data_IF_893369370370
#
_entry.id   IF_893369370370
#
_cell.length_a   1.000
_cell.length_b   1.000
_cell.length_c   1.000
_cell.angle_alpha   90.00
_cell.angle_beta   90.00
_cell.angle_gamma   90.00
#
_symmetry.space_group_name_H-M   'P 1'
#
loop_
_entity.id
_entity.type
_entity.pdbx_description
1 polymer ?
#
# COMPACT_ATOMS: atom_id res chain seq x y z
N UNK A 1 21.97 -4.98 42.18
CA UNK A 1 21.83 -6.55 40.83
C UNK A 1 21.26 -5.57 39.43
N UNK A 2 22.46 -6.06 38.51
CA UNK A 2 22.99 -5.67 37.34
C UNK A 2 21.22 -6.69 36.63
N UNK A 3 20.71 -5.94 36.32
CA UNK A 3 19.89 -6.81 35.16
C UNK A 3 20.34 -6.84 34.20
N UNK A 4 20.24 -8.38 33.44
CA UNK A 4 21.00 -8.83 32.39
C UNK A 4 20.07 -8.33 31.35
N UNK A 5 20.44 -7.35 30.41
CA UNK A 5 19.76 -6.89 29.21
C UNK A 5 19.90 -8.22 28.61
N UNK A 6 18.89 -9.19 28.19
CA UNK A 6 19.30 -10.14 27.50
C UNK A 6 18.83 -9.80 25.90
N UNK A 7 19.97 -9.23 25.02
CA UNK A 7 19.39 -9.53 24.03
C UNK A 7 18.65 -10.21 23.32
N UNK A 8 17.42 -9.76 22.59
CA UNK A 8 16.23 -10.47 22.17
C UNK A 8 16.78 -10.99 20.50
N UNK A 9 17.25 -11.77 20.17
CA UNK A 9 17.44 -12.03 18.85
C UNK A 9 15.95 -12.17 18.44
N UNK A 10 15.73 -11.18 17.40
CA UNK A 10 14.92 -10.87 16.25
C UNK A 10 14.18 -12.52 15.85
N UNK A 11 13.83 -13.40 16.06
CA UNK A 11 13.03 -14.55 15.55
C UNK A 11 12.41 -14.36 13.53
N UNK A 12 13.22 -12.71 13.16
CA UNK A 12 12.64 -12.95 11.52
C UNK A 12 13.91 -12.03 10.90
N UNK A 13 14.31 -12.44 9.89
CA UNK A 13 14.30 -11.34 8.66
C UNK A 13 13.64 -10.66 7.88
N UNK A 14 14.32 -9.20 7.99
CA UNK A 14 13.78 -8.14 7.24
C UNK A 14 14.56 -7.77 5.85
N UNK A 15 13.66 -7.04 5.28
CA UNK A 15 14.38 -6.69 3.93
C UNK A 15 14.79 -5.36 4.22
N UNK A 16 16.71 -5.55 4.21
CA UNK A 16 17.27 -4.06 4.26
C UNK A 16 16.80 -3.14 3.21
N UNK A 17 16.47 -3.18 2.43
CA UNK A 17 15.96 -2.03 1.63
C UNK A 17 14.92 -1.06 1.74
N UNK A 18 13.82 -2.47 2.42
CA UNK A 18 12.69 -1.42 2.86
C UNK A 18 13.11 -0.98 4.25
N UNK A 19 14.02 -1.83 5.18
CA UNK A 19 14.22 -0.94 6.39
C UNK A 19 14.68 0.06 6.31
N UNK A 20 15.74 0.23 5.19
CA UNK A 20 16.02 1.53 4.84
C UNK A 20 15.04 2.86 4.97
N UNK A 21 14.13 2.72 4.01
CA UNK A 21 13.27 3.58 4.03
C UNK A 21 12.38 3.92 5.38
N UNK A 22 12.32 2.76 6.52
CA UNK A 22 11.56 2.82 7.50
C UNK A 22 12.37 3.72 8.09
N UNK A 23 13.64 3.64 8.49
CA UNK A 23 15.10 4.49 8.91
C UNK A 23 14.79 5.91 8.09
N UNK A 24 15.17 5.89 7.33
CA UNK A 24 14.82 7.66 6.70
C UNK A 24 13.72 8.13 6.84
N UNK A 25 12.08 7.50 7.23
CA UNK A 25 11.27 8.28 7.58
C UNK A 25 11.25 8.58 9.01
N UNK A 26 11.87 7.72 9.77
CA UNK A 26 12.27 8.05 11.38
C UNK A 26 13.01 9.12 11.34
N UNK A 27 13.71 8.80 10.94
CA UNK A 27 15.59 10.15 11.06
C UNK A 27 15.09 11.56 10.70
N UNK A 28 13.70 11.81 9.87
CA UNK A 28 13.38 13.46 9.08
C UNK A 28 12.17 13.81 10.18
N UNK A 29 12.50 14.86 10.39
CA UNK A 29 10.98 15.97 10.62
C UNK A 29 10.09 16.31 9.80
N UNK A 30 10.61 15.96 8.81
CA UNK A 30 9.64 16.63 7.21
C UNK A 30 8.47 15.48 7.27
N UNK A 31 7.05 16.04 7.47
CA UNK A 31 6.34 15.19 7.44
C UNK A 31 5.87 14.72 5.41
N UNK A 32 6.59 15.21 4.82
CA UNK A 32 7.13 15.32 2.71
C UNK A 32 7.88 14.11 3.11
N UNK A 33 8.82 14.04 3.64
CA UNK A 33 10.06 12.88 3.70
C UNK A 33 9.38 11.52 3.87
N UNK A 34 8.73 11.65 5.68
CA UNK A 34 8.12 10.63 6.01
C UNK A 34 7.44 9.73 5.11
N UNK A 35 6.17 10.75 4.57
CA UNK A 35 5.03 9.96 3.81
C UNK A 35 5.75 9.27 2.42
N UNK A 36 6.73 10.46 1.90
CA UNK A 36 7.05 9.24 0.69
C UNK A 36 8.02 8.10 1.16
N UNK A 37 8.81 8.26 2.08
CA UNK A 37 9.50 7.00 2.52
C UNK A 37 8.43 6.00 3.21
N UNK A 38 7.72 5.99 3.97
CA UNK A 38 6.40 4.85 4.10
C UNK A 38 5.88 4.68 2.54
N UNK A 39 5.51 5.33 1.66
CA UNK A 39 5.15 5.17 0.11
C UNK A 39 5.80 4.01 -0.22
N UNK A 40 7.16 4.31 -0.19
CA UNK A 40 8.16 3.42 -1.30
C UNK A 40 8.44 2.28 -0.25
N UNK A 41 7.72 1.80 0.48
CA UNK A 41 7.94 0.26 1.56
C UNK A 41 6.63 0.10 1.05
N UNK A 42 5.60 0.64 0.98
CA UNK A 42 4.23 -0.32 -0.04
C UNK A 42 4.73 -0.32 -1.54
N UNK A 43 5.41 0.68 -2.08
CA UNK A 43 5.75 0.07 -3.56
C UNK A 43 6.50 -0.60 -4.19
N UNK A 44 7.38 -0.97 -3.20
CA UNK A 44 8.31 -2.13 -3.02
C UNK A 44 8.40 -3.68 -3.40
N UNK A 45 6.93 -3.66 -3.28
CA UNK A 45 6.48 -4.96 -3.06
C UNK A 45 5.20 -5.21 -4.15
N UNK A 46 4.94 -3.59 -4.89
CA UNK A 46 4.04 -3.77 -5.97
C UNK A 46 4.42 -5.24 -7.02
N UNK A 47 5.11 -5.01 -7.95
CA UNK A 47 5.51 -6.19 -9.07
C UNK A 47 5.76 -7.63 -8.11
N UNK A 48 6.14 -7.73 -7.03
CA UNK A 48 6.44 -8.76 -6.36
C UNK A 48 4.82 -9.40 -6.29
N UNK A 49 3.79 -8.73 -5.81
CA UNK A 49 2.44 -8.82 -5.33
C UNK A 49 1.45 -9.54 -6.53
N UNK A 50 1.61 -8.30 -7.44
CA UNK A 50 0.92 -8.30 -8.50
C UNK A 50 1.93 -9.40 -9.37
N UNK A 51 2.64 -10.27 -9.71
CA UNK A 51 3.43 -11.33 -10.09
C UNK A 51 2.47 -12.75 -9.26
N UNK A 52 2.65 -12.58 -8.16
CA UNK A 52 1.57 -13.56 -7.63
C UNK A 52 0.82 -14.16 -7.72
N UNK A 53 -0.53 -12.28 -7.55
CA UNK A 53 -1.47 -12.67 -7.97
C UNK A 53 -2.25 -13.16 -9.81
N UNK A 54 -1.06 -12.75 -10.78
CA UNK A 54 -1.15 -13.35 -11.76
C UNK A 54 -0.95 -14.60 -12.04
N UNK A 55 -0.04 -15.11 -11.52
CA UNK A 55 0.07 -16.71 -11.53
C UNK A 55 -0.65 -17.43 -10.69
N UNK A 56 -1.70 -17.01 -9.56
CA UNK A 56 -2.36 -17.49 -8.78
C UNK A 56 -3.75 -17.66 -9.85
N UNK A 57 -4.05 -16.77 -10.76
CA UNK A 57 -5.04 -16.48 -11.25
C UNK A 57 -5.07 -17.48 -12.59
N UNK A 58 -3.95 -17.67 -13.04
CA UNK A 58 -3.56 -18.35 -14.40
C UNK A 58 -3.52 -20.05 -13.50
N UNK A 59 -3.40 -20.29 -12.55
CA UNK A 59 -3.25 -21.52 -11.70
C UNK A 59 -4.52 -21.83 -11.53
N UNK A 60 -5.62 -20.77 -11.41
CA UNK A 60 -6.85 -21.06 -10.93
C UNK A 60 -7.32 -21.51 -11.94
N UNK A 61 -7.37 -20.69 -13.49
CA UNK A 61 -7.92 -20.99 -14.75
C UNK A 61 -7.59 -22.43 -15.31
N UNK A 62 -6.03 -22.73 -14.83
CA UNK A 62 -5.68 -23.59 -15.77
C UNK A 62 -5.61 -25.08 -14.94
N UNK A 63 -6.53 -25.38 -13.97
CA UNK A 63 -6.65 -26.57 -12.68
C UNK A 63 -8.15 -26.23 -13.08
N UNK A 64 -8.87 -25.59 -13.70
CA UNK A 64 -10.54 -25.76 -13.28
C UNK A 64 -11.26 -26.53 -14.24
N UNK A 65 -12.17 -27.73 -13.81
CA UNK A 65 -12.62 -28.39 -14.60
C UNK A 65 -12.93 -28.71 -15.95
N UNK A 66 -13.00 -27.31 -15.84
CA UNK A 66 -13.82 -27.21 -17.61
C UNK A 66 -12.73 -26.39 -18.45
N UNK A 67 -11.32 -26.50 -17.93
CA UNK A 67 -10.17 -26.05 -18.96
C UNK A 67 -9.65 -26.99 -19.49
N UNK A 68 -9.53 -26.83 -20.75
CA UNK A 68 -8.89 -28.44 -21.73
C UNK A 68 -8.03 -27.55 -22.35
N UNK A 69 -6.53 -28.37 -22.34
CA UNK A 69 -5.23 -27.85 -23.18
C UNK A 69 -5.75 -28.25 -24.53
N UNK A 70 -6.46 -28.90 -25.04
CA UNK A 70 -6.26 -29.33 -26.59
C UNK A 70 -7.83 -28.74 -26.93
N UNK A 71 -8.23 -28.19 -26.21
CA UNK A 71 -9.32 -27.29 -26.77
C UNK A 71 -8.61 -25.58 -27.22
N UNK A 72 -8.53 -25.44 -28.02
CA UNK A 72 -7.92 -23.80 -28.60
C UNK A 72 -8.90 -22.66 -28.17
N UNK A 73 -10.25 -22.80 -28.14
CA UNK A 73 -11.23 -22.00 -27.75
C UNK A 73 -10.60 -21.83 -26.07
N UNK A 74 -10.29 -23.04 -25.77
CA UNK A 74 -10.31 -22.50 -23.83
C UNK A 74 -8.58 -21.92 -23.77
N UNK A 75 -7.85 -22.12 -24.35
CA UNK A 75 -6.21 -21.70 -24.77
C UNK A 75 -6.34 -20.20 -24.98
N UNK A 76 -7.15 -19.84 -25.88
CA UNK A 76 -7.24 -18.37 -26.58
C UNK A 76 -7.81 -17.73 -25.33
N UNK A 77 -9.07 -18.19 -24.43
CA UNK A 77 -9.85 -17.34 -23.60
C UNK A 77 -8.71 -17.42 -22.64
N UNK A 78 -7.72 -18.18 -22.55
CA UNK A 78 -6.59 -17.91 -21.04
C UNK A 78 -5.72 -16.81 -21.59
N UNK A 79 -5.45 -16.73 -22.80
CA UNK A 79 -4.27 -15.82 -23.81
C UNK A 79 -4.89 -14.53 -23.52
N UNK A 80 -6.20 -14.37 -23.66
CA UNK A 80 -7.27 -12.92 -23.70
C UNK A 80 -7.32 -12.56 -22.20
N UNK A 81 -7.30 -13.70 -21.18
CA UNK A 81 -7.33 -12.82 -19.60
C UNK A 81 -5.92 -12.99 -19.46
N UNK A 82 -4.49 -13.35 -19.98
CA UNK A 82 -3.32 -12.81 -19.93
C UNK A 82 -3.30 -11.41 -20.03
N UNK A 83 -3.44 -11.33 -21.49
CA UNK A 83 -2.99 -10.19 -22.25
C UNK A 83 -4.23 -8.82 -21.29
N UNK A 84 -5.02 -8.83 -20.68
CA UNK A 84 -5.81 -7.81 -20.52
C UNK A 84 -5.58 -7.63 -18.88
N UNK A 85 -4.78 -8.55 -18.30
CA UNK A 85 -4.50 -8.53 -17.16
C UNK A 85 -3.16 -7.57 -17.27
N UNK A 86 -2.17 -8.29 -18.34
CA UNK A 86 -0.92 -7.07 -18.58
C UNK A 86 -1.07 -6.03 -19.07
N UNK A 87 -1.77 -5.78 -19.84
CA UNK A 87 -2.26 -4.49 -20.40
C UNK A 87 -3.05 -3.39 -18.81
N UNK A 88 -3.94 -4.03 -18.34
CA UNK A 88 -4.15 -3.19 -16.84
C UNK A 88 -2.82 -2.89 -15.69
N UNK A 89 -2.36 -3.60 -16.40
CA UNK A 89 -0.59 -3.15 -15.61
C UNK A 89 0.49 -1.90 -16.66
N UNK A 90 -0.26 -1.67 -17.40
CA UNK A 90 0.28 -0.88 -18.29
C UNK A 90 1.52 -1.80 -19.54
N UNK A 91 1.57 -1.39 -20.49
CA UNK A 91 2.62 -2.30 -21.15
C UNK A 91 4.09 -1.51 -21.14
N UNK A 92 4.64 -0.77 -20.49
CA UNK A 92 5.38 0.41 -19.72
C UNK A 92 5.92 -0.76 -18.53
N UNK A 93 5.20 -1.40 -18.00
CA UNK A 93 5.72 -1.69 -16.21
C UNK A 93 5.09 -0.38 -15.39
N UNK A 94 4.99 0.58 -16.01
CA UNK A 94 4.18 1.37 -14.91
C UNK A 94 2.78 0.95 -14.72
N UNK A 95 2.50 -0.43 -14.69
CA UNK A 95 1.02 -0.07 -13.79
C UNK A 95 0.55 0.81 -13.21
N UNK A 96 -0.95 0.44 -13.10
CA UNK A 96 -2.03 0.89 -11.99
C UNK A 96 -1.46 1.01 -11.03
N UNK A 97 -0.49 2.15 -10.42
CA UNK A 97 0.09 1.86 -9.17
C UNK A 97 -1.37 1.85 -7.68
N UNK A 98 -2.39 2.52 -8.30
CA UNK A 98 -3.44 2.24 -7.40
C UNK A 98 -4.22 0.79 -7.35
N UNK A 99 -4.06 -0.15 -8.61
CA UNK A 99 -4.76 -1.48 -8.23
C UNK A 99 -3.40 -1.82 -7.84
N UNK A 100 -1.72 -1.90 -7.83
CA UNK A 100 -1.03 -2.93 -6.95
C UNK A 100 -0.71 -2.39 -5.85
N UNK A 101 -1.16 -1.37 -5.53
CA UNK A 101 -1.39 -1.08 -3.80
C UNK A 101 -2.66 -1.36 -3.62
N UNK A 102 -3.80 -1.31 -3.85
CA UNK A 102 -4.96 -2.50 -3.47
C UNK A 102 -4.47 -4.04 -3.28
N UNK A 103 -3.58 -4.48 -4.27
CA UNK A 103 -3.26 -6.10 -3.76
C UNK A 103 -2.74 -6.20 -2.30
N UNK A 104 -1.17 -4.73 -2.73
CA UNK A 104 -0.11 -5.38 -1.42
C UNK A 104 -1.06 -4.94 -0.33
N UNK A 105 -1.53 -4.15 -0.10
CA UNK A 105 -2.96 -3.53 0.78
C UNK A 105 -3.70 -4.90 1.21
N UNK A 106 -4.00 -5.75 0.49
CA UNK A 106 -5.24 -6.96 0.45
C UNK A 106 -3.94 -7.99 0.78
N UNK A 107 -3.20 -8.05 0.50
CA UNK A 107 -2.39 -9.16 1.07
C UNK A 107 -1.75 -9.09 2.69
N UNK A 108 -1.08 -8.02 2.87
CA UNK A 108 -0.25 -7.71 4.46
C UNK A 108 -1.13 -6.96 5.67
N UNK A 109 -2.64 -6.45 4.91
CA UNK A 109 -3.09 -5.57 6.17
C UNK A 109 -4.23 -6.19 6.31
N UNK A 110 -4.16 -6.52 7.99
CA UNK A 110 -5.84 -7.00 8.88
C UNK A 110 -6.20 -5.33 8.78
N UNK A 111 -7.56 -5.33 8.61
CA UNK A 111 -8.33 -4.26 8.71
C UNK A 111 -8.17 -3.66 10.49
N UNK A 112 -8.66 -4.93 11.12
CA UNK A 112 -8.94 -4.12 12.36
C UNK A 112 -7.53 -4.53 13.12
N UNK A 113 -6.80 -4.71 13.04
CA UNK A 113 -5.76 -4.64 13.37
C UNK A 113 -4.89 -3.21 12.86
N UNK A 114 -5.54 -2.67 11.58
CA UNK A 114 -4.56 -1.59 11.31
C UNK A 114 -5.40 -0.19 11.81
N UNK A 115 -6.79 -0.73 12.38
CA UNK A 115 -7.39 0.34 12.87
C UNK A 115 -6.54 0.63 14.58
N UNK A 116 -7.08 -0.74 15.35
CA UNK A 116 -6.40 -0.60 17.13
C UNK A 116 -4.42 -0.53 16.87
N UNK A 117 -3.83 -0.31 15.64
CA UNK A 117 -2.24 0.46 15.53
C UNK A 117 -2.88 1.81 15.61
N UNK A 118 -3.32 2.69 14.75
CA UNK A 118 -3.48 3.63 14.74
C UNK A 118 -4.40 4.54 16.07
N UNK A 119 -4.95 4.00 16.54
CA UNK A 119 -5.84 4.34 17.80
C UNK A 119 -4.13 4.32 19.21
N UNK A 120 -3.21 3.22 18.96
CA UNK A 120 -2.41 3.77 19.79
C UNK A 120 -1.24 4.46 19.25
N UNK A 121 -1.10 4.76 18.51
CA UNK A 121 -0.01 6.19 18.19
C UNK A 121 -0.80 7.50 17.69
N UNK A 122 -2.18 7.32 17.49
CA UNK A 122 -2.38 8.89 16.84
C UNK A 122 -3.65 9.24 18.25
N UNK A 123 -3.54 10.33 18.72
CA UNK A 123 -4.70 10.90 19.70
C UNK A 123 -5.87 11.23 18.58
N UNK A 124 -5.92 11.48 17.58
CA UNK A 124 -7.29 11.21 16.32
C UNK A 124 -7.46 10.40 16.43
N UNK A 125 -7.64 9.18 16.62
CA UNK A 125 -7.56 7.50 16.07
C UNK A 125 -7.96 7.34 14.52
N UNK A 126 -7.78 6.08 14.46
CA UNK A 126 -8.64 5.53 13.37
C UNK A 126 -10.12 6.64 12.46
N UNK A 127 -10.94 7.48 13.67
CA UNK A 127 -12.12 7.49 13.33
C UNK A 127 -11.54 9.40 12.30
N UNK A 128 -10.30 10.01 12.12
CA UNK A 128 -9.92 10.93 11.47
C UNK A 128 -10.53 10.47 10.01
N UNK A 129 -9.50 9.49 9.78
CA UNK A 129 -9.84 9.26 8.51
C UNK A 129 -11.25 8.68 8.01
N UNK A 130 -12.31 8.37 8.55
CA UNK A 130 -13.23 8.34 8.34
C UNK A 130 -14.75 9.48 8.51
N UNK A 131 -13.78 10.45 8.58
CA UNK A 131 -14.37 11.70 8.94
C UNK A 131 -14.33 12.94 8.50
N UNK A 132 -12.41 13.11 7.60
CA UNK A 132 -11.42 13.75 6.85
C UNK A 132 -11.33 13.26 6.11
N UNK A 133 -11.69 13.92 5.06
CA UNK A 133 -10.69 14.19 3.20
C UNK A 133 -9.45 14.54 3.56
N UNK A 134 -8.31 14.15 2.50
CA UNK A 134 -7.51 15.39 1.93
C UNK A 134 -7.61 16.35 1.67
N UNK A 135 -7.61 17.51 2.14
CA UNK A 135 -8.00 18.93 1.47
C UNK A 135 -7.35 19.16 -0.06
N UNK A 136 -6.24 18.58 0.04
CA UNK A 136 -5.48 19.38 -0.96
C UNK A 136 -5.23 17.70 -1.93
N UNK A 137 -6.05 17.11 -2.40
CA UNK A 137 -6.00 16.18 -3.23
C UNK A 137 -7.27 15.28 -3.16
N UNK A 138 -7.81 14.61 -4.31
CA UNK A 138 -8.90 13.92 -4.48
C UNK A 138 -8.85 12.46 -3.27
N UNK A 139 -8.34 12.94 -1.84
CA UNK A 139 -7.90 11.67 -0.83
C UNK A 139 -9.36 11.68 -0.43
N UNK A 140 -10.09 10.68 -0.46
CA UNK A 140 -11.18 10.20 -0.08
C UNK A 140 -11.36 10.06 1.93
N UNK A 141 -12.45 10.11 2.48
CA UNK A 141 -12.74 9.44 3.44
C UNK A 141 -12.16 8.09 3.48
N UNK A 142 -12.51 6.94 4.31
CA UNK A 142 -12.55 5.27 4.52
C UNK A 142 -13.87 5.11 5.28
N UNK A 143 -14.61 4.09 4.80
CA UNK A 143 -15.45 3.31 5.37
C UNK A 143 -14.82 2.49 5.50
N UNK A 144 -14.58 2.10 6.86
CA UNK A 144 -14.15 1.10 7.59
C UNK A 144 -14.62 -0.32 7.44
N UNK A 145 -16.19 0.10 7.79
CA UNK A 145 -17.31 -1.23 7.66
C UNK A 145 -17.63 -1.90 6.54
N UNK A 146 -16.53 -1.08 5.21
CA UNK A 146 -16.96 -1.33 4.01
C UNK A 146 -16.49 -2.72 3.20
N UNK A 147 -16.24 -3.79 4.14
CA UNK A 147 -16.06 -4.95 3.82
C UNK A 147 -14.34 -4.69 2.33
N UNK A 148 -14.78 -5.84 1.38
CA UNK A 148 -13.38 -5.37 0.85
C UNK A 148 -13.78 -4.54 -0.19
N UNK A 149 -14.20 -2.99 0.73
CA UNK A 149 -14.32 -2.19 -0.72
C UNK A 149 -13.28 -0.83 0.21
N UNK A 150 -13.37 -1.20 1.82
CA UNK A 150 -11.85 -0.68 2.24
C UNK A 150 -10.77 -0.75 1.64
N UNK A 151 -10.17 -1.42 1.14
CA UNK A 151 -8.81 -1.41 0.69
C UNK A 151 -8.64 -0.63 -0.80
N UNK A 152 -9.42 -0.54 -1.46
CA UNK A 152 -9.67 0.65 -2.24
C UNK A 152 -9.68 1.88 -1.72
N UNK A 153 -10.64 2.06 -0.82
CA UNK A 153 -10.74 3.65 0.04
C UNK A 153 -9.42 3.75 0.77
N UNK A 154 -8.38 3.05 0.93
CA UNK A 154 -7.28 3.13 1.43
C UNK A 154 -6.46 3.32 0.49
N UNK A 155 -6.57 2.83 -0.61
CA UNK A 155 -5.15 3.10 -1.95
C UNK A 155 -5.47 4.18 -2.42
N UNK A 156 -6.74 4.84 -2.84
CA UNK A 156 -7.42 5.69 -3.11
C UNK A 156 -6.81 6.94 -2.39
N UNK A 157 -6.99 6.85 -1.23
CA UNK A 157 -6.68 8.11 -0.50
C UNK A 157 -4.92 8.06 0.00
N UNK A 158 -4.12 7.38 -0.16
CA UNK A 158 -2.66 7.07 0.17
C UNK A 158 -2.34 7.26 -1.72
N UNK A 159 -2.45 7.27 -2.79
CA UNK A 159 -2.33 6.93 -3.87
C UNK A 159 -2.67 9.00 -3.89
N UNK A 160 -3.68 9.13 -3.99
CA UNK A 160 -4.04 10.43 -4.20
C UNK A 160 -2.76 11.41 -3.26
N UNK A 161 -2.76 11.07 -2.38
CA UNK A 161 -1.82 12.19 -1.43
C UNK A 161 -0.49 12.07 -2.00
N UNK A 162 -0.18 10.85 -2.41
CA UNK A 162 1.33 10.64 -2.92
C UNK A 162 1.47 11.42 -3.86
N UNK A 163 0.11 11.67 -4.95
CA UNK A 163 0.54 12.49 -6.45
C UNK A 163 0.51 13.66 -6.10
N UNK A 164 -0.10 14.20 -5.15
CA UNK A 164 -0.52 15.36 -4.81
C UNK A 164 0.73 15.95 -4.15
N UNK A 165 1.35 14.89 -3.72
CA UNK A 165 2.93 15.44 -3.19
C UNK A 165 4.12 15.37 -4.30
N UNK A 166 4.45 14.77 -5.18
CA UNK A 166 5.13 14.63 -6.26
C UNK A 166 5.12 15.26 -7.74
N UNK A 167 3.50 15.38 -7.96
CA UNK A 167 3.15 16.20 -9.07
C UNK A 167 2.63 17.63 -8.80
N UNK A 168 3.85 18.71 -9.30
CA UNK A 168 3.39 20.13 -9.16
C UNK A 168 2.92 20.76 -10.05
N UNK A 169 2.34 19.95 -11.21
CA UNK A 169 1.64 20.69 -12.61
C UNK A 169 0.30 21.09 -12.37
N UNK A 170 0.62 22.81 -12.75
CA UNK A 170 -0.21 23.96 -12.46
C UNK A 170 -1.81 23.94 -13.42
N UNK A 171 -2.11 22.37 -13.86
CA UNK A 171 -2.68 22.37 -14.63
C UNK A 171 -4.28 21.73 -13.92
N UNK A 172 -4.48 21.25 -13.19
CA UNK A 172 -5.82 21.17 -12.57
C UNK A 172 -5.83 21.82 -11.07
N UNK A 173 -7.29 22.51 -10.96
CA UNK A 173 -7.80 23.46 -9.92
C UNK A 173 -7.60 22.83 -8.70
N UNK A 174 -6.42 23.55 -8.22
CA UNK A 174 -6.19 23.27 -6.20
C UNK A 174 -6.10 22.12 -5.91
N UNK A 175 -5.53 20.92 -6.76
CA UNK A 175 -5.11 19.47 -6.13
C UNK A 175 -3.72 19.38 -5.73
N UNK A 176 -2.74 20.05 -5.56
CA UNK A 176 -1.27 19.94 -5.27
C UNK A 176 -1.08 20.51 -3.80
N UNK A 177 -0.73 19.74 -3.02
CA UNK A 177 0.29 20.12 -2.01
C UNK A 177 1.23 21.43 -1.88
N UNK A 178 1.00 22.37 -0.91
CA UNK A 178 2.32 23.22 -0.76
C UNK A 178 2.36 23.32 0.56
N UNK A 179 4.09 22.96 -0.03
CA UNK A 179 4.59 23.41 1.63
C UNK A 179 4.36 24.24 2.62
N UNK A 180 4.42 24.21 3.82
CA UNK A 180 4.24 24.96 4.74
C UNK A 180 2.49 25.58 5.37
N UNK A 181 1.55 25.81 3.90
CA UNK A 181 0.48 25.58 4.05
C UNK A 181 -0.52 24.10 4.42
N UNK A 182 0.02 23.05 3.75
CA UNK A 182 -1.03 22.05 3.70
C UNK A 182 -0.16 20.73 5.02
N UNK A 183 1.14 21.22 5.23
CA UNK A 183 2.26 20.30 6.01
C UNK A 183 1.20 19.89 7.29
N UNK A 184 0.42 20.70 8.29
CA UNK A 184 -0.28 20.17 9.00
C UNK A 184 -1.60 18.76 9.00
N UNK A 185 -1.96 19.38 7.41
CA UNK A 185 -2.60 18.47 6.79
C UNK A 185 -2.01 17.18 6.78
N UNK A 186 -1.07 16.94 6.07
CA UNK A 186 -0.29 15.96 5.94
C UNK A 186 0.23 14.85 7.03
N UNK A 187 0.96 15.61 8.28
CA UNK A 187 0.54 15.34 9.20
C UNK A 187 0.32 14.64 10.21
N UNK A 188 -1.10 14.70 9.83
CA UNK A 188 -2.22 13.83 9.87
C UNK A 188 -2.10 12.37 9.49
N UNK A 189 -1.89 12.48 7.98
CA UNK A 189 -2.06 11.45 7.30
C UNK A 189 -0.55 10.20 7.65
N UNK A 190 0.00 10.79 8.07
CA UNK A 190 1.42 9.75 8.61
C UNK A 190 1.14 8.79 9.73
N UNK A 191 0.26 9.05 9.98
CA UNK A 191 -0.26 8.04 11.50
C UNK A 191 -0.48 6.52 10.54
N UNK A 192 -1.54 6.58 9.49
CA UNK A 192 -1.89 5.97 8.65
C UNK A 192 -0.90 5.08 7.55
N UNK A 193 -0.12 5.61 6.89
CA UNK A 193 0.86 5.42 5.76
C UNK A 193 2.41 4.44 7.03
N UNK A 194 2.12 4.90 7.97
CA UNK A 194 3.56 4.60 8.93
C UNK A 194 2.94 2.98 9.69
N UNK A 195 1.56 2.52 10.10
CA UNK A 195 1.05 1.56 10.69
C UNK A 195 1.09 1.06 9.49
N UNK A 196 0.36 1.10 8.19
CA UNK A 196 0.78 -0.02 7.00
C UNK A 196 1.72 -0.05 6.42
N UNK A 197 3.25 0.78 7.02
CA UNK A 197 4.12 0.30 6.80
C UNK A 197 5.08 -0.64 7.24
N UNK A 198 4.79 -0.36 8.68
CA UNK A 198 4.76 -1.19 9.35
C UNK A 198 4.58 -2.69 9.68
N UNK A 199 2.90 -3.00 9.14
CA UNK A 199 2.39 -4.17 9.12
C UNK A 199 2.98 -4.56 7.58
N UNK A 200 3.17 -3.98 7.17
CA UNK A 200 3.92 -4.85 5.71
C UNK A 200 5.26 -4.88 6.16
N UNK A 201 6.17 -4.30 6.62
CA UNK A 201 7.58 -5.15 7.14
C UNK A 201 7.31 -6.14 7.87
N UNK A 202 6.67 -6.57 8.49
CA UNK A 202 6.30 -7.29 9.57
C UNK A 202 5.89 -8.91 8.49
N UNK A 203 4.45 -8.61 8.44
CA UNK A 203 3.92 -9.53 7.26
C UNK A 203 4.67 -10.16 6.14
N UNK A 204 5.61 -9.60 5.45
CA UNK A 204 6.53 -9.59 4.49
C UNK A 204 7.81 -10.11 4.92
N UNK A 205 8.06 -10.31 6.28
CA UNK A 205 9.59 -11.03 7.09
C UNK A 205 9.04 -12.48 7.06
N UNK A 206 10.66 -13.12 6.92
CA UNK A 206 10.35 -14.44 7.06
C UNK A 206 10.72 -14.96 8.62
N UNK A 207 10.74 -16.21 8.71
CA UNK A 207 10.88 -16.76 9.65
C UNK A 207 12.30 -17.22 9.84
N UNK A 208 13.49 -16.96 10.63
CA UNK A 208 14.80 -17.82 10.67
C UNK A 208 14.45 -19.00 11.18
#
# INVERSE_FOLDING_TARGET
MKKSNKEIIPLREYNLDVLSYYKLAFSSNDPYIKYISFYHIMEYYFDEVFKQKIVSNIIDKITHPDFSYKEDDKVYELVTFIKGKVRDNGEDGQGNERASLVYVLKEYIDISELMDRIDKISSDGYQYYQNHTVSFCDGSKIGWNDGKGVYSCLANRIYNTRNALIHSKSGKKNKMYKPYRDEMILQKEIPLVRVIAEMIIINSSKVI
#
